data_IF_487262975728
#
_entry.id   IF_487262975728
#
_cell.length_a   1.000
_cell.length_b   1.000
_cell.length_c   1.000
_cell.angle_alpha   90.00
_cell.angle_beta   90.00
_cell.angle_gamma   90.00
#
_symmetry.space_group_name_H-M   'P 1'
#
loop_
_entity.id
_entity.type
_entity.pdbx_description
1 polymer ?
#
# COMPACT_ATOMS: atom_id res chain seq x y z
N UNK A 1 -45.05 -6.63 28.34
CA UNK A 1 -43.94 -7.10 28.19
C UNK A 1 -43.40 -7.68 26.57
N UNK A 2 -44.22 -7.52 25.04
CA UNK A 2 -44.42 -7.82 23.45
C UNK A 2 -43.17 -6.00 23.12
N UNK A 3 -43.45 -5.05 24.10
CA UNK A 3 -42.50 -3.83 23.65
C UNK A 3 -41.53 -3.73 23.82
N UNK A 4 -40.87 -4.34 25.05
CA UNK A 4 -39.77 -4.64 25.93
C UNK A 4 -38.98 -5.54 24.99
N UNK A 5 -39.42 -6.48 24.72
CA UNK A 5 -38.54 -7.60 23.79
C UNK A 5 -38.60 -6.99 22.33
N UNK A 6 -38.97 -6.27 21.99
CA UNK A 6 -38.75 -5.81 20.32
C UNK A 6 -37.67 -4.93 20.85
N UNK A 7 -37.37 -3.96 21.43
CA UNK A 7 -36.33 -3.20 21.66
C UNK A 7 -34.92 -3.52 22.31
N UNK A 8 -35.42 -4.82 22.74
CA UNK A 8 -33.92 -5.19 22.87
C UNK A 8 -33.41 -6.33 22.09
N UNK A 9 -34.53 -6.94 21.00
CA UNK A 9 -34.34 -7.31 19.30
C UNK A 9 -33.65 -6.27 18.51
N UNK A 10 -34.02 -5.00 18.74
CA UNK A 10 -33.20 -4.00 17.75
C UNK A 10 -32.00 -3.51 18.36
N UNK A 11 -31.95 -3.57 19.79
CA UNK A 11 -30.66 -3.05 19.90
C UNK A 11 -29.31 -4.52 19.71
N UNK A 12 -29.78 -5.51 20.07
CA UNK A 12 -28.85 -6.66 19.65
C UNK A 12 -28.72 -6.36 17.97
N UNK A 13 -29.85 -6.88 17.19
CA UNK A 13 -29.78 -6.23 15.86
C UNK A 13 -28.46 -4.79 15.38
N UNK A 14 -28.48 -4.08 16.20
CA UNK A 14 -28.06 -2.71 15.95
C UNK A 14 -26.45 -3.35 16.57
N UNK A 15 -26.65 -3.87 17.32
CA UNK A 15 -25.20 -4.13 18.21
C UNK A 15 -24.20 -5.10 17.03
N UNK A 16 -24.86 -5.96 16.38
CA UNK A 16 -24.26 -7.15 15.50
C UNK A 16 -24.09 -6.05 14.13
N UNK A 17 -24.96 -5.01 13.76
CA UNK A 17 -24.51 -4.70 12.48
C UNK A 17 -23.21 -3.86 12.39
N UNK A 18 -22.97 -3.42 13.34
CA UNK A 18 -21.53 -2.34 13.87
C UNK A 18 -20.52 -3.03 14.08
N UNK A 19 -20.47 -4.31 14.26
CA UNK A 19 -19.83 -5.49 14.27
C UNK A 19 -18.87 -5.84 13.34
N UNK A 20 -18.07 -4.85 12.79
CA UNK A 20 -17.46 -5.23 11.10
C UNK A 20 -16.02 -5.87 11.47
N UNK A 21 -15.93 -6.92 11.55
CA UNK A 21 -14.11 -7.71 11.30
C UNK A 21 -13.35 -6.89 10.69
N UNK A 22 -12.41 -6.01 11.70
CA UNK A 22 -11.50 -5.38 11.39
C UNK A 22 -10.69 -6.56 10.56
N UNK A 23 -10.72 -6.73 9.44
CA UNK A 23 -9.58 -6.88 8.49
C UNK A 23 -7.82 -6.14 8.93
N UNK A 24 -7.49 -6.70 9.92
CA UNK A 24 -6.12 -5.99 10.28
C UNK A 24 -5.18 -7.08 9.58
N UNK A 25 -5.08 -6.67 8.30
CA UNK A 25 -4.07 -7.66 7.12
C UNK A 25 -2.62 -7.57 7.84
N UNK A 26 -2.10 -8.39 8.33
CA UNK A 26 -1.36 -8.99 8.77
C UNK A 26 -0.20 -9.02 8.27
N UNK A 27 0.58 -8.16 8.18
CA UNK A 27 1.77 -7.73 6.83
C UNK A 27 3.03 -8.84 7.52
N UNK A 28 2.09 -10.44 7.26
CA UNK A 28 3.26 -11.53 7.57
C UNK A 28 4.58 -11.66 6.49
N UNK A 29 5.40 -11.24 6.88
CA UNK A 29 6.90 -11.64 6.38
C UNK A 29 6.67 -13.05 5.58
N UNK A 30 7.06 -13.07 4.76
CA UNK A 30 7.00 -14.57 3.82
C UNK A 30 5.61 -15.27 3.24
N UNK A 31 4.59 -14.34 2.88
CA UNK A 31 3.58 -14.94 2.15
C UNK A 31 3.98 -14.79 0.64
N UNK A 32 4.66 -13.87 0.36
CA UNK A 32 5.41 -13.28 -0.73
C UNK A 32 6.52 -13.96 -1.28
N UNK A 33 6.58 -15.10 -2.29
CA UNK A 33 7.52 -15.37 -2.33
C UNK A 33 9.26 -14.34 -3.07
N UNK A 34 8.77 -13.32 -3.14
CA UNK A 34 9.84 -12.41 -3.72
C UNK A 34 10.25 -11.44 -2.67
N UNK A 35 10.42 -11.83 -1.49
CA UNK A 35 11.05 -10.96 -0.52
C UNK A 35 11.96 -10.65 -0.48
N UNK A 36 13.15 -11.17 -1.73
CA UNK A 36 14.10 -10.30 -2.21
C UNK A 36 14.33 -8.90 -2.79
N UNK A 37 12.86 -8.48 -3.32
CA UNK A 37 12.50 -6.95 -4.08
C UNK A 37 12.52 -5.91 -2.95
N UNK A 38 12.65 -5.99 -1.68
CA UNK A 38 13.10 -5.21 -0.74
C UNK A 38 14.41 -4.62 -0.32
N UNK A 39 15.13 -5.77 -1.03
CA UNK A 39 16.75 -5.51 -1.39
C UNK A 39 16.60 -4.23 -2.28
N UNK A 40 17.11 -2.86 -2.05
CA UNK A 40 17.28 -1.70 -2.94
C UNK A 40 18.34 -1.75 -4.56
N UNK A 41 17.80 -2.00 -5.35
CA UNK A 41 18.96 -2.11 -6.34
C UNK A 41 19.49 -0.37 -6.80
N UNK A 42 20.57 -0.58 -7.25
CA UNK A 42 21.72 0.70 -7.63
C UNK A 42 22.20 1.66 -6.62
N UNK A 43 23.35 1.89 -6.36
CA UNK A 43 23.87 2.46 -5.42
C UNK A 43 23.36 3.97 -4.75
N UNK A 44 23.66 4.69 -6.10
CA UNK A 44 22.37 5.88 -6.21
C UNK A 44 21.23 6.15 -5.50
N UNK A 45 20.22 5.09 -5.78
CA UNK A 45 19.11 4.75 -5.00
C UNK A 45 19.20 4.47 -4.04
N UNK A 46 19.96 3.56 -3.46
CA UNK A 46 20.24 2.88 -2.19
C UNK A 46 20.86 4.09 -1.44
N UNK A 47 21.87 4.88 -2.08
CA UNK A 47 22.49 5.85 -1.33
C UNK A 47 21.56 7.30 -0.47
N UNK A 48 20.29 7.46 -1.44
CA UNK A 48 19.34 8.39 -1.00
C UNK A 48 17.83 7.72 -0.70
N UNK A 49 18.43 6.51 0.42
CA UNK A 49 17.12 5.74 1.32
C UNK A 49 15.88 5.50 0.63
N UNK A 50 16.60 4.40 -0.77
CA UNK A 50 15.55 3.90 -1.89
C UNK A 50 14.14 5.43 -2.18
N UNK A 51 14.58 6.50 -1.90
CA UNK A 51 13.51 7.47 -2.73
C UNK A 51 13.81 7.94 -3.75
N UNK A 52 13.64 7.23 -4.88
CA UNK A 52 13.99 7.42 -6.34
C UNK A 52 13.06 7.35 -7.08
N UNK A 53 11.49 7.45 -6.48
CA UNK A 53 10.47 7.29 -7.81
C UNK A 53 10.30 8.22 -9.21
N UNK A 54 10.83 9.63 -8.43
CA UNK A 54 10.89 10.44 -9.02
C UNK A 54 12.04 11.00 -10.16
N UNK A 55 13.26 10.31 -9.62
CA UNK A 55 14.31 10.20 -10.66
C UNK A 55 14.26 9.97 -12.08
N UNK A 56 15.21 10.76 -13.15
CA UNK A 56 14.95 9.52 -14.95
C UNK A 56 16.11 9.56 -15.27
N UNK A 57 16.40 8.88 -16.45
CA UNK A 57 17.18 8.80 -16.90
C UNK A 57 18.59 7.92 -16.47
N UNK A 58 18.02 6.76 -16.20
CA UNK A 58 19.09 5.59 -15.54
C UNK A 58 18.81 4.33 -16.11
N UNK A 59 18.93 3.18 -16.25
CA UNK A 59 18.45 1.58 -15.83
C UNK A 59 18.11 1.04 -14.51
N UNK A 60 18.16 1.79 -13.57
CA UNK A 60 17.53 1.40 -12.39
C UNK A 60 16.07 2.39 -12.43
N UNK A 61 15.57 2.76 -13.18
CA UNK A 61 14.30 3.05 -13.06
C UNK A 61 13.32 1.86 -13.61
N UNK A 62 13.94 0.65 -14.18
CA UNK A 62 13.41 -0.85 -14.51
C UNK A 62 12.96 -1.40 -13.04
N UNK A 63 13.63 -1.08 -11.82
CA UNK A 63 13.08 -1.22 -10.87
C UNK A 63 12.33 -0.52 -9.50
N UNK A 64 12.40 0.37 -9.97
CA UNK A 64 12.16 1.52 -9.01
C UNK A 64 10.61 2.45 -9.54
N UNK A 65 10.82 2.65 -10.82
CA UNK A 65 9.58 3.25 -11.29
C UNK A 65 9.47 3.38 -13.40
N UNK A 66 9.28 2.02 -13.50
CA UNK A 66 8.92 1.55 -15.31
C UNK A 66 8.34 2.87 -15.85
N UNK A 67 7.74 3.68 -15.58
CA UNK A 67 6.89 4.74 -16.09
C UNK A 67 8.18 5.84 -17.02
N UNK A 68 9.38 6.09 -15.60
CA UNK A 68 10.45 6.97 -15.85
C UNK A 68 11.30 6.66 -17.12
N UNK A 69 11.30 5.45 -17.64
CA UNK A 69 11.90 4.49 -18.14
C UNK A 69 11.82 5.53 -20.25
N UNK A 70 10.05 5.93 -19.91
CA UNK A 70 9.35 6.76 -21.06
C UNK A 70 10.01 7.96 -21.12
N UNK A 71 10.35 8.69 -20.49
CA UNK A 71 10.30 10.10 -19.59
C UNK A 71 11.87 10.50 -19.89
N UNK A 72 11.40 11.57 -20.49
CA UNK A 72 12.94 12.38 -21.46
C UNK A 72 13.91 13.06 -19.72
N UNK A 73 15.27 12.82 -20.14
CA UNK A 73 15.86 13.53 -18.93
C UNK A 73 15.31 14.68 -18.80
N UNK A 74 15.19 15.30 -17.16
CA UNK A 74 14.62 16.62 -16.96
C UNK A 74 13.28 16.71 -16.98
N UNK A 75 12.55 16.09 -17.63
CA UNK A 75 10.92 15.77 -17.35
C UNK A 75 10.70 15.08 -16.09
N UNK A 76 9.77 16.33 -15.38
CA UNK A 76 9.19 16.14 -14.20
C UNK A 76 8.04 14.67 -14.48
N UNK A 77 8.32 13.46 -13.39
CA UNK A 77 7.19 12.78 -13.37
C UNK A 77 6.02 12.74 -12.39
N UNK A 78 6.17 13.88 -12.12
CA UNK A 78 4.80 14.77 -11.52
C UNK A 78 4.33 15.99 -11.89
N UNK A 79 3.12 15.86 -12.57
CA UNK A 79 2.69 17.14 -13.00
C UNK A 79 2.30 17.69 -11.97
N UNK A 80 2.78 19.28 -12.33
CA UNK A 80 2.60 19.58 -11.37
C UNK A 80 0.97 21.13 -12.52
#
# INVERSE_FOLDING_TARGET
MQLMKIIIALGVVALVAVAQPSEAGVRKSGLTGAAFLKIGVGARATSLGSAYTTVTGDVNQMFWNPAGTAIDQGASQVLL
#
